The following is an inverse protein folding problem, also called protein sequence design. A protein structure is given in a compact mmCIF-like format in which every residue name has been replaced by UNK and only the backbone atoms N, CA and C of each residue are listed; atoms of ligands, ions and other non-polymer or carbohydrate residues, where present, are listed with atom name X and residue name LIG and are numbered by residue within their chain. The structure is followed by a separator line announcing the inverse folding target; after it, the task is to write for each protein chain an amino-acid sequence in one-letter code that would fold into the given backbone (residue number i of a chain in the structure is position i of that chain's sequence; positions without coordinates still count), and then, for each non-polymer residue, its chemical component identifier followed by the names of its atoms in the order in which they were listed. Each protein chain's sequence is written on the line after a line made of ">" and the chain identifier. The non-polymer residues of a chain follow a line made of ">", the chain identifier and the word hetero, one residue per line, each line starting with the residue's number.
data_IF_240074550526
#
_entry.id   IF_240074550526
#
_cell.length_a   1.000
_cell.length_b   1.000
_cell.length_c   1.000
_cell.angle_alpha   90.00
_cell.angle_beta   90.00
_cell.angle_gamma   90.00
#
_symmetry.space_group_name_H-M   'P 1'
#
loop_
_entity.id
_entity.type
_entity.pdbx_description
1 polymer ?
#
# COMPACT_ATOMS: atom_id res chain seq x y z
N UNK A 1 19.32 -8.34 -2.84
CA UNK A 1 18.79 -7.42 -1.45
C UNK A 1 17.78 -7.74 -1.45
N UNK A 2 17.31 -8.19 -0.19
CA UNK A 2 16.00 -8.25 0.42
C UNK A 2 14.89 -6.64 -0.13
N UNK A 3 13.49 -6.28 -0.84
CA UNK A 3 13.25 -5.55 -1.33
C UNK A 3 11.63 -5.68 -0.59
N UNK A 4 10.61 -4.86 -0.60
CA UNK A 4 9.38 -4.64 -0.24
C UNK A 4 8.95 -3.79 -0.99
N UNK A 5 7.98 -4.10 -1.42
CA UNK A 5 7.00 -3.26 -2.65
C UNK A 5 5.40 -3.08 -1.97
N UNK A 6 5.02 -1.70 -1.64
CA UNK A 6 3.70 -1.41 -1.33
C UNK A 6 2.97 -0.98 -2.15
N UNK A 7 2.42 -1.33 -2.69
CA UNK A 7 1.28 -0.85 -3.78
C UNK A 7 0.19 -0.37 -3.04
N UNK A 8 -0.17 1.19 -3.11
CA UNK A 8 -1.37 1.34 -2.74
C UNK A 8 -1.12 1.84 -1.04
N UNK A 9 0.08 2.67 -1.07
CA UNK A 9 0.80 3.00 0.47
C UNK A 9 -0.12 3.80 1.27
N UNK A 10 -1.30 4.81 0.46
CA UNK A 10 -1.81 5.60 1.35
C UNK A 10 -1.42 5.96 2.27
N UNK A 11 -1.73 6.17 3.74
CA UNK A 11 -1.21 6.98 4.88
C UNK A 11 -0.11 5.94 5.57
N UNK A 12 0.55 4.72 4.64
CA UNK A 12 1.87 4.06 5.48
C UNK A 12 1.63 3.11 6.22
N UNK A 13 0.50 2.78 6.51
CA UNK A 13 -0.04 1.13 7.74
C UNK A 13 0.70 0.74 7.74
N UNK A 14 1.14 -0.02 6.05
CA UNK A 14 1.83 -1.21 5.51
C UNK A 14 3.32 -0.40 5.43
N UNK A 15 3.62 0.11 5.38
CA UNK A 15 5.10 0.60 5.07
C UNK A 15 5.82 0.99 6.31
N UNK A 16 5.06 1.83 7.69
CA UNK A 16 5.60 1.12 9.07
C UNK A 16 5.51 -0.18 9.75
N UNK A 17 4.94 -1.11 8.53
CA UNK A 17 5.52 -2.87 9.11
C UNK A 17 6.57 -3.08 9.09
N UNK A 18 7.13 -2.48 7.05
CA UNK A 18 7.92 -2.90 6.48
C UNK A 18 8.75 -2.64 7.12
N UNK A 19 8.89 -1.41 7.91
CA UNK A 19 9.86 -0.83 8.38
C UNK A 19 10.97 -1.00 9.37
N UNK A 20 9.93 -2.14 10.25
CA UNK A 20 10.53 -3.35 11.15
C UNK A 20 11.63 -3.97 11.14
N UNK A 21 13.20 -3.59 11.72
CA UNK A 21 13.75 -3.87 10.80
C UNK A 21 14.08 -5.24 11.42
N UNK A 22 13.54 -5.86 11.98
CA UNK A 22 13.19 -7.58 12.08
C UNK A 22 12.82 -8.65 10.29
N UNK A 23 12.68 -7.74 9.68
CA UNK A 23 11.88 -8.48 8.59
C UNK A 23 13.24 -7.92 7.31
N UNK A 24 14.41 -7.35 7.94
CA UNK A 24 15.68 -7.33 6.61
C UNK A 24 15.47 -6.26 5.86
N UNK A 25 14.42 -5.98 5.86
CA UNK A 25 14.12 -5.38 3.85
C UNK A 25 15.35 -4.15 3.99
N UNK A 26 16.33 -4.27 3.01
CA UNK A 26 17.06 -3.22 2.73
C UNK A 26 16.49 -1.75 1.68
N UNK A 27 15.58 -2.41 1.01
CA UNK A 27 14.98 -1.57 0.34
C UNK A 27 13.56 -1.74 0.32
N UNK A 28 12.66 -0.07 0.33
CA UNK A 28 11.01 -0.63 0.62
C UNK A 28 10.69 0.65 -0.56
N UNK A 29 10.06 0.15 -1.33
CA UNK A 29 9.04 1.35 -2.44
C UNK A 29 7.26 1.10 -2.08
N UNK A 30 6.87 2.26 -1.82
CA UNK A 30 5.71 2.42 -1.70
C UNK A 30 4.86 3.54 -2.90
N UNK A 31 4.61 2.75 -3.71
CA UNK A 31 3.87 3.65 -4.77
C UNK A 31 2.46 4.00 -4.22
N UNK A 32 2.20 4.85 -4.62
CA UNK A 32 1.25 6.00 -3.99
C UNK A 32 0.39 7.01 -4.98
N UNK A 33 -0.24 6.74 -6.19
CA UNK A 33 -0.65 7.88 -7.04
C UNK A 33 -1.50 8.93 -6.23
N UNK A 34 -1.95 9.24 -5.36
CA UNK A 34 -2.74 10.46 -4.82
C UNK A 34 -1.63 11.36 -4.13
N UNK A 35 -1.66 12.60 -4.79
CA UNK A 35 -0.98 13.33 -3.97
C UNK A 35 -0.76 13.82 -2.50
N UNK A 36 -2.50 13.81 -2.09
CA UNK A 36 -2.40 13.70 -0.43
C UNK A 36 -1.59 12.70 0.33
N UNK A 37 -1.81 11.50 -0.23
CA UNK A 37 -0.90 10.36 0.27
C UNK A 37 0.17 10.37 0.30
N UNK A 38 1.00 10.68 -1.26
CA UNK A 38 2.48 10.86 -1.12
C UNK A 38 2.73 12.08 -0.52
N UNK A 39 2.46 13.17 0.09
CA UNK A 39 2.51 13.88 0.82
C UNK A 39 3.12 13.30 2.50
N UNK A 40 2.31 12.65 2.78
CA UNK A 40 2.24 12.15 4.07
C UNK A 40 2.99 11.00 4.05
N UNK A 41 3.15 10.05 3.30
CA UNK A 41 4.65 9.12 2.66
C UNK A 41 6.27 9.58 2.91
N UNK A 42 6.26 10.86 2.33
CA UNK A 42 7.32 11.48 2.24
C UNK A 42 7.81 11.90 3.49
N UNK A 43 6.56 12.37 4.55
CA UNK A 43 6.90 12.30 5.66
C UNK A 43 7.28 10.97 6.62
N UNK A 44 8.04 9.89 6.17
CA UNK A 44 8.66 9.25 6.79
C UNK A 44 9.79 9.20 6.47
N UNK A 45 10.88 8.98 8.07
CA UNK A 45 12.57 9.51 7.93
C UNK A 45 13.21 8.13 7.56
N UNK A 46 13.48 7.38 6.78
CA UNK A 46 14.32 5.95 6.80
C UNK A 46 15.18 6.01 5.63
N UNK A 47 16.05 5.83 5.21
CA UNK A 47 16.51 5.69 3.75
C UNK A 47 16.37 4.93 3.24
N UNK A 48 15.79 3.57 3.78
CA UNK A 48 15.36 2.17 2.65
C UNK A 48 14.25 2.87 1.73
N UNK A 49 13.25 4.15 2.25
CA UNK A 49 11.94 4.66 1.51
C UNK A 49 11.88 4.80 0.55
N UNK A 50 11.58 4.79 -1.10
CA UNK A 50 11.47 5.08 -2.10
C UNK A 50 10.02 5.76 -2.09
N UNK A 51 9.33 6.58 -2.06
CA UNK A 51 8.16 7.10 -2.67
C UNK A 51 7.93 6.72 -4.28
N UNK A 52 7.27 6.23 -4.81
CA UNK A 52 6.91 6.12 -5.78
C UNK A 52 5.69 7.16 -6.15
N UNK A 53 5.60 8.31 -7.23
CA UNK A 53 4.58 9.08 -7.36
C UNK A 53 3.83 8.42 -8.61
N UNK A 54 3.26 7.03 -8.55
CA UNK A 54 2.69 6.54 -9.32
C UNK A 54 1.76 5.26 -8.78
N UNK A 55 0.53 4.29 -9.44
CA UNK A 55 0.12 3.31 -9.29
C UNK A 55 0.70 2.41 -10.25
N UNK A 56 0.80 1.29 -9.61
CA UNK A 56 1.10 -0.15 -10.48
C UNK A 56 0.05 -0.64 -11.29
N UNK A 57 0.07 -1.06 -12.57
CA UNK A 57 -0.89 -1.41 -13.22
C UNK A 57 -0.25 -2.30 -14.60
N UNK A 58 -1.03 -2.87 -15.45
CA UNK A 58 -1.06 -3.81 -16.62
C UNK A 58 -0.60 -2.62 -17.98
N UNK A 59 -0.47 -1.54 -17.63
CA UNK A 59 -0.04 -0.55 -18.73
C UNK A 59 0.69 0.91 -17.99
N UNK A 60 1.59 1.46 -18.69
CA UNK A 60 1.97 3.03 -18.86
C UNK A 60 1.34 3.73 -18.87
N UNK A 61 0.86 5.08 -18.61
CA UNK A 61 -0.32 6.00 -18.90
C UNK A 61 -0.72 7.18 -17.80
N UNK A 62 -1.35 7.22 -18.71
CA UNK A 62 -2.49 8.42 -17.35
C UNK A 62 -3.57 7.60 -16.73
N UNK A 63 -4.59 7.83 -15.48
CA UNK A 63 -5.79 7.34 -15.71
C UNK A 63 -6.31 8.52 -14.63
N UNK A 64 -7.76 8.47 -14.52
CA UNK A 64 -8.31 9.38 -13.79
C UNK A 64 -8.64 8.40 -12.49
N UNK A 65 -8.06 9.19 -11.09
CA UNK A 65 -8.19 8.37 -9.49
C UNK A 65 -9.98 9.09 -9.29
N UNK A 66 -10.60 8.14 -8.94
CA UNK A 66 -12.14 8.52 -8.44
C UNK A 66 -11.49 8.43 -6.60
N UNK A 67 -11.93 9.77 -6.01
CA UNK A 67 -12.30 9.58 -4.66
C UNK A 67 -10.71 9.89 -3.91
N UNK A 68 -9.82 10.81 -4.72
CA UNK A 68 -9.06 10.72 -4.19
C UNK A 68 -8.21 11.18 -2.72
N UNK A 69 -7.35 10.20 -2.40
CA UNK A 69 -7.08 10.26 -0.86
C UNK A 69 -8.11 9.73 0.51
N UNK A 70 -9.12 9.34 0.02
CA UNK A 70 -10.24 8.59 0.80
C UNK A 70 -9.85 7.07 0.61
N UNK A 71 -10.21 6.53 1.62
CA UNK A 71 -10.24 5.04 1.63
C UNK A 71 -11.39 4.53 0.68
N UNK A 72 -10.85 3.60 -0.66
CA UNK A 72 -12.05 3.19 -1.55
C UNK A 72 -11.46 3.83 -2.70
N UNK A 73 -10.39 5.20 -2.70
CA UNK A 73 -10.41 5.78 -4.08
C UNK A 73 -9.76 4.32 -5.06
N UNK A 74 -10.71 4.81 -6.40
CA UNK A 74 -9.82 3.69 -7.34
C UNK A 74 -9.82 4.31 -8.90
N UNK A 75 -9.32 3.73 -9.74
CA UNK A 75 -9.50 3.72 -11.39
C UNK A 75 -10.84 3.20 -11.94
N UNK A 76 -11.64 2.46 -11.20
CA UNK A 76 -12.81 2.14 -11.68
C UNK A 76 -13.68 2.67 -11.59
N UNK A 77 -14.79 3.65 -12.20
CA UNK A 77 -15.59 4.53 -12.09
C UNK A 77 -16.74 3.88 -11.36
N UNK A 78 -17.33 2.50 -11.45
CA UNK A 78 -18.56 1.83 -10.99
C UNK A 78 -17.78 1.39 -9.68
N UNK A 79 -17.14 1.69 -9.22
CA UNK A 79 -16.52 1.35 -7.83
C UNK A 79 -17.58 2.37 -6.58
N UNK A 80 -18.89 1.58 -5.99
CA UNK A 80 -19.15 2.65 -4.95
C UNK A 80 -18.47 3.57 -4.06
N UNK A 81 -18.55 4.88 -4.61
CA UNK A 81 -18.14 5.58 -3.41
C UNK A 81 -19.22 6.43 -2.61
N UNK A 82 -18.61 6.23 -1.58
CA UNK A 82 -19.83 6.90 -0.45
C UNK A 82 -19.00 8.52 -0.41
N UNK A 83 -20.35 9.14 -0.97
CA UNK A 83 -20.29 10.28 -0.63
C UNK A 83 -20.70 11.44 -1.96
N UNK A 84 -21.11 12.88 -1.75
CA UNK A 84 -22.15 13.54 -2.75
C UNK A 84 -20.78 14.31 -3.41
N UNK A 85 -19.67 14.25 -3.16
CA UNK A 85 -18.37 15.13 -4.14
C UNK A 85 -17.03 13.91 -4.09
N UNK A 86 -17.00 13.33 -5.04
CA UNK A 86 -15.90 12.25 -5.27
C UNK A 86 -15.20 13.15 -6.20
N UNK A 87 -13.83 13.85 -5.47
CA UNK A 87 -12.76 14.49 -5.86
C UNK A 87 -11.99 13.34 -6.39
N UNK A 88 -11.38 14.14 -7.88
CA UNK A 88 -10.96 13.15 -8.72
C UNK A 88 -9.12 13.89 -9.00
N UNK A 89 -8.66 12.78 -9.58
CA UNK A 89 -6.86 13.41 -9.87
C UNK A 89 -6.69 12.55 -11.42
N UNK A 90 -6.24 13.18 -12.01
CA UNK A 90 -4.97 12.76 -13.22
C UNK A 90 -3.79 11.84 -12.59
N UNK A 91 -3.51 10.79 -12.63
CA UNK A 91 -2.70 9.95 -11.80
C UNK A 91 -1.79 9.41 -12.87
N UNK A 92 -0.29 9.29 -13.08
CA UNK A 92 0.39 8.27 -13.41
C UNK A 92 0.19 6.73 -13.30
N UNK A 93 0.28 5.82 -14.16
CA UNK A 93 0.39 4.25 -13.79
C UNK A 93 1.73 4.13 -14.35
N UNK A 94 2.43 3.46 -13.89
CA UNK A 94 3.39 2.41 -14.63
C UNK A 94 2.97 1.00 -14.29
N UNK A 95 3.49 0.39 -15.78
CA UNK A 95 3.23 -1.11 -16.07
C UNK A 95 4.81 -1.59 -15.08
N UNK A 96 3.89 -2.76 -14.65
CA UNK A 96 4.21 -3.74 -13.47
C UNK A 96 5.70 -4.43 -13.79
N UNK A 97 5.36 -4.96 -14.97
CA UNK A 97 6.49 -5.77 -15.50
C UNK A 97 7.43 -4.88 -15.74
N UNK A 98 7.69 -3.79 -16.89
CA UNK A 98 8.39 -2.58 -16.77
C UNK A 98 9.03 -2.29 -15.99
N UNK A 99 8.32 -1.70 -14.64
CA UNK A 99 9.05 -0.95 -13.24
C UNK A 99 9.84 -2.09 -12.52
N UNK A 100 9.23 -3.39 -12.43
CA UNK A 100 9.94 -4.52 -12.28
C UNK A 100 11.62 -4.27 -12.59
N UNK A 101 11.48 -4.99 -13.43
CA UNK A 101 12.48 -5.69 -14.74
C UNK A 101 13.73 -4.10 -14.38
N UNK A 102 12.99 -2.89 -14.53
CA UNK A 102 14.53 -1.70 -14.54
C UNK A 102 14.95 -1.22 -12.95
N UNK A 103 14.10 -1.98 -12.01
CA UNK A 103 14.29 -1.69 -10.65
C UNK A 103 14.83 -2.25 -9.43
N UNK A 104 15.02 -3.78 -9.99
CA UNK A 104 15.41 -4.96 -9.17
C UNK A 104 15.97 -5.96 -10.03
N UNK A 105 17.21 -7.02 -9.44
CA UNK A 105 18.21 -7.78 -9.84
C UNK A 105 17.41 -9.22 -10.01
N UNK A 106 17.70 -10.14 -10.23
CA UNK A 106 17.29 -11.42 -10.17
C UNK A 106 17.40 -12.21 -8.84
N UNK A 107 18.58 -12.10 -8.23
CA UNK A 107 19.30 -11.53 -7.02
C UNK A 107 18.31 -11.36 -5.54
N UNK A 108 17.47 -10.20 -6.15
CA UNK A 108 16.45 -9.67 -4.92
C UNK A 108 15.36 -10.46 -4.45
N UNK A 109 15.68 -10.93 -3.29
CA UNK A 109 14.20 -11.23 -2.32
C UNK A 109 13.26 -10.54 -2.23
N UNK A 110 11.66 -10.55 -3.40
CA UNK A 110 11.25 -9.34 -3.40
C UNK A 110 9.45 -9.65 -2.65
N UNK A 111 9.36 -8.83 -1.67
CA UNK A 111 7.91 -9.07 -1.22
C UNK A 111 6.96 -8.16 -1.70
N UNK A 112 5.78 -8.50 -2.16
CA UNK A 112 4.69 -7.22 -2.95
C UNK A 112 3.47 -7.34 -1.84
N UNK A 113 3.37 -6.59 -1.78
CA UNK A 113 1.84 -6.03 -0.63
C UNK A 113 1.08 -5.41 -1.90
N UNK A 114 -0.09 -5.91 -2.09
CA UNK A 114 -1.40 -5.51 -3.05
C UNK A 114 -2.44 -4.46 -2.15
N UNK A 115 -2.81 -3.53 -2.08
CA UNK A 115 -4.24 -3.20 -1.67
C UNK A 115 -4.15 -2.05 -2.07
N UNK A 116 -4.70 -2.06 -3.81
CA UNK A 116 -4.73 -0.55 -4.54
C UNK A 116 -6.03 -0.31 -5.33
N UNK A 117 -7.07 -1.17 -4.16
CA UNK A 117 -8.65 -0.49 -4.43
C UNK A 117 -9.03 -0.75 -6.05
N UNK A 118 -8.33 -2.05 -6.12
CA UNK A 118 -9.24 -2.58 -7.26
C UNK A 118 -8.16 -3.13 -8.72
N UNK A 119 -7.22 -2.50 -8.84
CA UNK A 119 -6.24 -2.97 -9.57
C UNK A 119 -5.40 -3.55 -9.33
N UNK A 120 -5.21 -4.65 -8.19
CA UNK A 120 -4.69 -5.73 -7.62
C UNK A 120 -4.50 -6.59 -9.40
N UNK A 121 -5.64 -6.99 -9.79
CA UNK A 121 -6.00 -8.17 -11.05
C UNK A 121 -4.82 -7.53 -11.93
N UNK A 122 -4.81 -6.18 -12.12
CA UNK A 122 -4.37 -5.51 -13.22
C UNK A 122 -2.83 -5.53 -13.23
N UNK A 123 -2.09 -5.57 -12.13
CA UNK A 123 -0.89 -5.80 -11.62
C UNK A 123 -0.71 -7.27 -12.03
N UNK A 124 -1.20 -8.05 -11.30
CA UNK A 124 -0.73 -9.70 -11.03
C UNK A 124 -1.07 -10.00 -12.82
N UNK A 125 -2.75 -9.65 -13.39
CA UNK A 125 -2.40 -10.55 -14.44
C UNK A 125 -0.94 -10.09 -15.91
N UNK A 126 -0.65 -8.75 -15.68
CA UNK A 126 0.79 -8.54 -16.13
C UNK A 126 2.04 -9.12 -15.88
N UNK A 127 2.46 -9.09 -14.74
CA UNK A 127 3.23 -9.65 -13.64
C UNK A 127 3.06 -11.29 -14.13
N UNK A 128 1.73 -12.24 -14.29
CA UNK A 128 1.98 -13.41 -14.85
C UNK A 128 2.21 -13.49 -16.67
N UNK A 129 1.27 -12.22 -16.96
CA UNK A 129 1.46 -12.45 -18.42
C UNK A 129 3.32 -12.69 -19.35
N UNK A 130 3.55 -11.82 -18.22
CA UNK A 130 5.39 -11.44 -18.96
C UNK A 130 6.35 -12.73 -17.83
N UNK A 131 5.62 -13.57 -17.54
CA UNK A 131 6.34 -14.48 -16.08
C UNK A 131 7.46 -13.52 -15.20
N UNK A 132 7.25 -12.53 -15.26
CA UNK A 132 8.04 -11.92 -14.01
C UNK A 132 7.44 -12.38 -12.52
N UNK A 133 5.81 -12.50 -12.68
CA UNK A 133 5.82 -12.93 -11.16
C UNK A 133 6.65 -13.64 -10.68
N UNK A 134 7.57 -14.68 -11.69
CA UNK A 134 8.11 -16.43 -10.70
C UNK A 134 9.76 -14.97 -9.81
N UNK A 135 9.92 -13.78 -9.98
CA UNK A 135 11.02 -13.05 -9.68
C UNK A 135 10.56 -12.81 -7.58
N UNK A 136 9.21 -12.83 -7.46
CA UNK A 136 8.55 -12.67 -6.41
C UNK A 136 8.89 -13.60 -5.57
N UNK A 137 9.20 -13.30 -4.00
CA UNK A 137 9.12 -14.26 -3.11
C UNK A 137 7.86 -14.54 -2.30
N UNK A 138 6.88 -13.85 -2.26
CA UNK A 138 5.82 -13.76 -1.58
C UNK A 138 5.09 -12.67 -2.11
N UNK A 139 3.70 -12.96 -1.98
CA UNK A 139 2.84 -11.99 -2.50
C UNK A 139 1.16 -11.87 -1.31
N UNK A 140 1.35 -10.70 -0.30
CA UNK A 140 -0.27 -9.99 -0.03
C UNK A 140 -0.56 -10.03 -0.39
N UNK A 141 -2.00 -10.06 -1.09
CA UNK A 141 -3.16 -9.09 -2.20
C UNK A 141 -4.12 -9.14 -1.22
N UNK A 142 -4.78 -8.11 -1.16
CA UNK A 142 -6.49 -7.96 -0.54
C UNK A 142 -7.38 -7.67 -1.91
N UNK A 143 -7.94 -8.45 -2.24
CA UNK A 143 -8.62 -8.34 -3.40
C UNK A 143 -10.58 -7.30 -3.51
N UNK A 144 -9.79 -6.03 -3.61
CA UNK A 144 -10.87 -5.27 -4.24
C UNK A 144 -11.47 -4.76 -5.25
N UNK A 145 -11.30 -6.00 -6.32
CA UNK A 145 -12.00 -6.41 -7.48
C UNK A 145 -13.64 -6.24 -6.79
N UNK A 146 -13.93 -7.24 -5.95
CA UNK A 146 -15.48 -8.26 -5.42
C UNK A 146 -16.43 -6.79 -5.12
N UNK A 147 -15.65 -5.60 -4.43
CA UNK A 147 -16.60 -4.17 -4.67
C UNK A 147 -16.86 -3.42 -6.20
N UNK A 148 -16.15 -3.87 -7.08
CA UNK A 148 -16.25 -3.69 -8.22
C UNK A 148 -16.68 -4.24 -9.34
N UNK A 149 -18.34 -3.81 -9.88
CA UNK A 149 -19.41 -4.89 -10.52
C UNK A 149 -18.33 -5.45 -11.82
N UNK A 150 -17.92 -4.49 -12.80
CA UNK A 150 -17.32 -5.20 -13.97
C UNK A 150 -15.63 -6.05 -13.50
N UNK A 151 -14.96 -5.73 -12.53
CA UNK A 151 -14.45 -6.51 -12.18
C UNK A 151 -14.25 -7.53 -11.25
N UNK A 152 -15.56 -7.96 -10.62
CA UNK A 152 -15.58 -8.93 -9.33
C UNK A 152 -14.75 -10.25 -9.78
N UNK A 153 -15.48 -10.73 -11.10
CA UNK A 153 -14.63 -11.86 -11.88
C UNK A 153 -13.60 -12.56 -11.64
N UNK A 154 -12.71 -11.09 -11.73
CA UNK A 154 -11.22 -11.31 -11.99
C UNK A 154 -10.07 -11.85 -10.74
N UNK A 155 -10.99 -11.56 -9.79
CA UNK A 155 -10.31 -12.19 -8.62
C UNK A 155 -9.80 -14.26 -8.64
N UNK A 156 -11.43 -14.73 -9.15
CA UNK A 156 -11.00 -16.03 -9.48
C UNK A 156 -10.22 -16.55 -9.99
N UNK A 157 -9.85 -15.71 -11.56
CA UNK A 157 -9.21 -16.51 -12.61
C UNK A 157 -7.50 -15.82 -11.76
N UNK A 158 -7.26 -14.86 -11.23
CA UNK A 158 -6.04 -14.53 -10.95
C UNK A 158 -5.29 -15.77 -10.17
N UNK A 159 -6.34 -15.64 -8.58
CA UNK A 159 -6.03 -16.71 -7.92
C UNK A 159 -5.14 -18.13 -8.50
N UNK A 160 -6.21 -18.61 -9.42
CA UNK A 160 -6.22 -19.99 -9.97
C UNK A 160 -5.17 -19.79 -11.32
N UNK A 161 -4.50 -19.00 -11.77
CA UNK A 161 -3.39 -18.62 -12.41
C UNK A 161 -2.35 -18.57 -11.24
N UNK A 162 -2.30 -17.74 -10.30
CA UNK A 162 -0.88 -18.38 -8.90
C UNK A 162 -1.31 -19.25 -8.54
N UNK A 163 -1.78 -20.08 -8.70
CA UNK A 163 -1.90 -21.36 -8.28
C UNK A 163 -1.03 -22.31 -8.68
N UNK A 164 -1.39 -22.23 -10.57
CA UNK A 164 -0.74 -22.60 -11.53
C UNK A 164 0.42 -22.55 -11.81
N UNK A 165 1.27 -21.36 -11.67
CA UNK A 165 2.77 -20.88 -11.83
C UNK A 165 3.04 -21.09 -10.20
N UNK A 166 2.39 -21.75 -9.20
CA UNK A 166 2.96 -22.25 -7.87
C UNK A 166 3.63 -20.96 -7.00
N UNK A 167 2.86 -19.81 -7.45
CA UNK A 167 3.18 -18.38 -7.01
C UNK A 167 3.05 -18.33 -5.69
N UNK A 168 3.52 -18.26 -4.47
CA UNK A 168 3.09 -17.75 -3.11
C UNK A 168 2.54 -16.64 -3.00
N UNK A 169 1.47 -16.87 -2.08
CA UNK A 169 0.44 -15.65 -1.93
C UNK A 169 -0.62 -15.79 -0.64
N UNK A 170 -1.10 -14.66 -0.48
CA UNK A 170 -1.72 -14.52 0.92
C UNK A 170 -2.50 -14.00 0.86
N UNK A 171 -4.01 -14.54 1.00
CA UNK A 171 -4.82 -12.78 1.49
C UNK A 171 -5.57 -12.86 2.65
N UNK A 172 -5.81 -12.02 2.78
CA UNK A 172 -7.08 -11.20 3.96
C UNK A 172 -7.51 -12.84 4.50
N UNK A 173 -8.28 -13.61 3.75
CA UNK A 173 -9.25 -14.52 4.34
C UNK A 173 -8.39 -15.60 5.06
N UNK A 174 -7.54 -15.81 4.87
CA UNK A 174 -6.18 -17.01 4.99
C UNK A 174 -5.43 -16.42 6.40
N UNK A 175 -5.73 -15.35 6.86
CA UNK A 175 -4.94 -15.18 7.79
C UNK A 175 -6.17 -14.76 9.25
N UNK A 176 -5.20 -15.61 10.63
CA UNK A 176 -5.80 -14.98 11.88
C UNK A 176 -6.49 -13.61 11.96
N UNK A 177 -5.65 -12.20 12.15
CA UNK A 177 -6.20 -10.86 11.80
C UNK A 177 -6.28 -10.48 10.06
N UNK A 178 -7.59 -10.65 9.66
CA UNK A 178 -7.54 -10.05 8.18
C UNK A 178 -7.36 -8.55 8.10
N UNK A 179 -6.74 -7.72 9.02
CA UNK A 179 -7.80 -6.82 8.89
C UNK A 179 -5.73 -5.58 8.87
N UNK A 180 -5.89 -5.13 7.85
CA UNK A 180 -4.52 -3.50 7.88
C UNK A 180 -3.21 -4.16 7.70
N UNK A 181 -2.58 -3.64 9.00
CA UNK A 181 -1.34 -3.52 9.50
C UNK A 181 -0.85 -4.89 9.89
N UNK A 182 -2.01 -5.32 11.04
CA UNK A 182 -1.97 -6.59 12.00
C UNK A 182 -1.56 -8.01 10.33
N UNK A 183 -2.92 -7.89 9.64
CA UNK A 183 -2.57 -9.06 8.37
C UNK A 183 -1.28 -8.72 7.72
N UNK A 184 -0.58 -7.85 7.35
CA UNK A 184 0.78 -7.64 6.50
C UNK A 184 1.77 -8.48 7.77
N UNK A 185 1.72 -8.22 8.69
CA UNK A 185 3.02 -8.31 9.58
C UNK A 185 2.54 -9.93 10.04
N UNK A 186 1.48 -10.33 10.33
CA UNK A 186 1.01 -11.93 10.48
C UNK A 186 2.24 -12.52 8.81
N UNK A 187 1.27 -12.37 7.38
CA UNK A 187 1.92 -12.84 6.44
C UNK A 187 3.41 -12.71 6.06
N UNK A 188 3.78 -11.25 6.51
CA UNK A 188 5.57 -11.51 6.39
C UNK A 188 6.00 -12.30 7.54
N UNK A 189 5.42 -12.90 8.77
CA UNK A 189 6.08 -13.81 9.34
C UNK A 189 5.61 -14.96 9.20
N UNK A 190 4.76 -15.78 8.23
CA UNK A 190 4.90 -16.27 7.42
C UNK A 190 5.83 -16.54 6.22
N UNK A 191 5.95 -15.44 5.42
CA UNK A 191 6.41 -15.49 4.03
C UNK A 191 8.18 -15.98 3.90
N UNK A 192 9.10 -15.60 5.18
CA UNK A 192 10.22 -16.07 5.64
C UNK A 192 11.03 -15.69 6.70
N UNK A 193 12.20 -15.62 7.34
CA UNK A 193 12.83 -16.02 8.34
C UNK A 193 13.30 -14.44 8.55
N UNK A 194 12.40 -14.33 9.69
CA UNK A 194 13.32 -13.37 10.57
C UNK A 194 14.74 -12.84 11.11
N UNK A 195 15.26 -11.58 10.37
CA UNK A 195 16.81 -11.38 10.47
C UNK A 195 16.90 -10.21 11.95
N UNK A 196 16.75 -10.58 12.93
CA UNK A 196 17.15 -9.87 13.90
C UNK A 196 17.83 -8.87 13.71
N UNK A 197 18.11 -8.13 12.91
CA UNK A 197 19.07 -7.17 12.34
C UNK A 197 19.16 -6.12 13.51
N UNK A 198 20.31 -5.91 14.67
CA UNK A 198 19.85 -4.95 16.04
C UNK A 198 20.36 -3.44 15.31
N UNK A 199 20.60 -3.18 13.78
CA UNK A 199 20.78 -1.82 13.64
C UNK A 199 18.90 -1.03 13.00
N UNK A 200 19.12 0.27 13.95
CA UNK A 200 17.70 0.80 13.28
C UNK A 200 16.56 0.16 14.64
N UNK A 201 16.77 -0.71 15.02
CA UNK A 201 15.45 -1.12 16.30
C UNK A 201 15.35 -0.33 16.99
N UNK A 202 16.08 0.51 17.90
CA UNK A 202 15.98 1.36 18.75
C UNK A 202 15.15 2.69 17.88
N UNK A 203 15.53 3.09 16.83
CA UNK A 203 14.99 4.06 16.21
C UNK A 203 13.72 3.77 15.90
N UNK A 204 13.38 2.79 15.26
CA UNK A 204 12.07 2.23 14.85
C UNK A 204 11.17 2.06 16.45
N UNK A 205 11.70 1.46 17.55
CA UNK A 205 10.94 1.70 18.61
C UNK A 205 10.59 2.85 19.17
N UNK A 206 11.26 4.40 19.00
CA UNK A 206 11.18 4.82 19.34
C UNK A 206 10.58 5.73 18.18
N UNK A 207 10.33 5.10 17.16
CA UNK A 207 9.31 6.00 16.29
C UNK A 207 9.61 6.80 15.36
N UNK A 208 11.21 7.19 15.43
CA UNK A 208 11.55 8.04 14.67
C UNK A 208 11.43 8.14 13.21
N UNK A 209 11.17 6.97 12.62
CA UNK A 209 10.79 6.96 11.01
C UNK A 209 9.53 7.30 10.87
N UNK A 210 8.50 7.46 11.57
CA UNK A 210 7.22 8.18 11.76
C UNK A 210 7.66 9.61 11.21
N UNK A 211 6.37 10.20 10.39
CA UNK A 211 5.85 11.69 10.18
C UNK A 211 5.35 12.29 11.23
N UNK A 212 6.24 13.50 11.10
CA UNK A 212 5.88 14.17 12.75
C UNK A 212 4.50 14.30 12.66
N UNK A 213 3.69 14.33 12.09
CA UNK A 213 1.92 14.72 12.45
C UNK A 213 1.75 13.21 13.48
N UNK A 214 1.86 12.20 13.06
CA UNK A 214 1.56 11.16 13.84
C UNK A 214 2.09 11.38 15.28
N UNK A 215 3.42 11.72 15.64
CA UNK A 215 4.07 12.40 17.01
C UNK A 215 2.78 13.35 18.09
N UNK A 216 2.23 14.67 17.20
CA UNK A 216 1.36 15.68 17.22
C UNK A 216 0.26 14.69 17.55
N UNK A 217 -0.14 13.61 17.13
CA UNK A 217 -1.57 13.21 17.11
C UNK A 217 -1.60 12.02 18.06
N UNK A 218 -0.29 11.82 18.54
CA UNK A 218 -0.13 11.02 19.68
C UNK A 218 -0.57 11.45 20.94
N UNK A 219 0.65 12.42 20.86
CA UNK A 219 0.57 14.09 22.12
C UNK A 219 -0.92 14.13 22.14
N UNK A 220 -1.62 14.40 21.39
CA UNK A 220 -3.18 15.15 21.63
C UNK A 220 -3.71 14.56 21.95
N UNK A 221 -3.60 12.78 21.49
CA UNK A 221 -4.91 12.05 22.38
C UNK A 221 -4.45 11.20 23.75
N UNK A 222 -3.24 11.63 23.98
CA UNK A 222 -2.68 11.07 25.54
C UNK A 222 -3.36 12.75 26.32
N UNK A 223 -3.28 13.97 25.37
CA UNK A 223 -3.36 14.82 26.33
C UNK A 223 -4.80 15.33 26.46
N UNK A 224 -5.27 15.07 25.38
CA UNK A 224 -7.05 15.65 25.22
C UNK A 224 -8.06 14.50 25.74
N UNK A 225 -8.62 14.91 26.45
CA UNK A 225 -9.82 14.23 26.40
C UNK A 225 -10.77 13.62 25.10
N UNK A 226 -11.19 12.25 25.37
CA UNK A 226 -11.64 11.56 23.83
C UNK A 226 -12.42 12.22 22.94
N UNK A 227 -13.80 13.22 23.86
CA UNK A 227 -14.47 13.82 22.70
C UNK A 227 -13.85 15.12 22.42
N UNK A 228 -12.89 15.80 22.94
CA UNK A 228 -12.42 16.90 22.13
C UNK A 228 -11.27 16.32 21.14
N UNK A 229 -10.48 15.57 21.35
CA UNK A 229 -9.96 14.61 20.12
C UNK A 229 -11.12 14.56 18.79
N UNK A 230 -12.32 14.03 19.13
CA UNK A 230 -13.25 13.28 17.85
C UNK A 230 -13.56 14.27 17.35
N UNK A 231 -13.70 15.35 18.16
CA UNK A 231 -14.29 17.01 17.54
C UNK A 231 -13.61 17.86 16.90
N UNK A 232 -11.89 17.25 17.29
CA UNK A 232 -10.72 18.25 16.75
C UNK A 232 -10.21 17.43 15.17
N UNK A 233 -10.52 16.18 15.49
CA UNK A 233 -10.27 15.23 14.27
C UNK A 233 -11.32 15.32 12.99
N UNK A 234 -12.51 15.14 13.30
CA UNK A 234 -13.95 15.78 12.23
C UNK A 234 -13.44 17.74 12.15
N UNK A 235 -13.41 18.23 13.00
CA UNK A 235 -12.94 19.62 12.66
C UNK A 235 -11.57 19.96 11.45
N UNK A 236 -10.83 19.03 12.06
CA UNK A 236 -9.44 19.15 10.85
C UNK A 236 -9.75 18.42 9.60
N UNK A 237 -10.43 17.45 9.76
CA UNK A 237 -10.89 16.95 8.76
C UNK A 237 -12.35 17.53 7.61
N UNK A 238 -12.71 18.02 8.37
CA UNK A 238 -13.53 19.23 7.89
C UNK A 238 -13.09 20.38 7.04
N UNK A 239 -11.97 21.15 8.04
CA UNK A 239 -11.42 22.27 7.40
C UNK A 239 -10.23 21.49 6.21
N UNK A 240 -9.83 20.54 5.81
CA UNK A 240 -9.13 19.80 4.99
C UNK A 240 -9.85 20.20 3.67
N UNK A 241 -11.50 19.75 3.67
CA UNK A 241 -12.34 19.63 3.03
C UNK A 241 -12.89 21.35 2.65
N UNK A 242 -12.78 22.65 3.38
CA UNK A 242 -13.01 23.87 3.39
C UNK A 242 -11.61 24.31 2.97
N UNK A 243 -10.41 23.93 2.52
CA UNK A 243 -9.55 24.54 2.43
C UNK A 243 -9.14 24.53 0.87
N UNK A 244 -9.86 23.54 0.05
CA UNK A 244 -9.66 23.11 -1.40
C UNK A 244 -10.37 23.92 -2.25
N UNK A 245 -12.07 24.80 -1.77
CA UNK A 245 -12.37 25.97 -1.99
C UNK A 245 -11.99 27.20 -2.21
N UNK A 246 -10.77 27.35 -2.38
CA UNK A 246 -9.70 28.35 -2.94
C UNK A 246 -9.23 28.31 -3.39
#
# INVERSE_FOLDING_TARGET
>A
MRIFLDVGGHYGEALDVALDPRWGFERIYSFEPARHCQRILRGFRDSRVQVVPAGLSSRSGEATLFGTGLLGASVYADKDQAGDRVESETIALLRATEWLLANTSERDEIYLKLNCEGSECDVLEDMLDSGVIGRLRSIYVDFDVRKIPSQAHRRATVEERLRQHRQQFVTPESLADPAGSAAVREWLSLAGPQSPVARGALRYRLGLHLPPYIWASRAAKAALPRPAYSLAARHLGAQSRRRTDR
#
